data_IF_575167179627
#
_entry.id   IF_575167179627
#
_cell.length_a   1.000
_cell.length_b   1.000
_cell.length_c   1.000
_cell.angle_alpha   90.00
_cell.angle_beta   90.00
_cell.angle_gamma   90.00
#
_symmetry.space_group_name_H-M   'P 1'
#
loop_
_entity.id
_entity.type
_entity.pdbx_description
1 polymer ?
#
# COMPACT_ATOMS: atom_id res chain seq x y z
N UNK A 1 -18.43 49.23 -7.67
CA UNK A 1 -17.21 48.16 -8.61
C UNK A 1 -17.17 46.59 -8.33
N UNK A 2 -17.09 46.56 -7.32
CA UNK A 2 -17.21 45.23 -6.67
C UNK A 2 -18.14 43.81 -7.49
N UNK A 3 -19.18 44.35 -7.66
CA UNK A 3 -20.16 43.87 -8.35
C UNK A 3 -19.36 43.18 -10.14
N UNK A 4 -19.20 44.54 -10.47
CA UNK A 4 -18.61 44.06 -12.70
C UNK A 4 -17.33 43.24 -12.30
N UNK A 5 -16.84 43.12 -11.13
CA UNK A 5 -15.73 41.92 -11.04
C UNK A 5 -16.02 40.64 -11.41
N UNK A 6 -17.19 40.47 -10.42
CA UNK A 6 -17.99 39.23 -10.33
C UNK A 6 -18.40 38.28 -11.39
N UNK A 7 -18.86 39.54 -13.12
CA UNK A 7 -18.94 38.99 -13.69
C UNK A 7 -17.90 37.72 -15.22
N UNK A 8 -16.68 38.68 -14.69
CA UNK A 8 -15.73 37.95 -15.08
C UNK A 8 -14.64 36.73 -14.62
N UNK A 9 -15.57 36.56 -13.33
CA UNK A 9 -15.13 34.79 -12.75
C UNK A 9 -15.72 33.66 -13.03
N UNK A 10 -14.80 32.85 -13.61
CA UNK A 10 -15.26 31.70 -13.68
C UNK A 10 -16.23 31.19 -12.58
N UNK A 11 -16.88 29.89 -12.57
CA UNK A 11 -17.62 29.57 -11.64
C UNK A 11 -16.76 28.86 -10.92
N UNK A 12 -15.32 28.38 -11.53
CA UNK A 12 -14.13 28.24 -10.28
C UNK A 12 -13.74 28.85 -9.26
N UNK A 13 -13.28 30.08 -9.81
CA UNK A 13 -13.05 31.27 -9.12
C UNK A 13 -14.11 31.90 -7.92
N UNK A 14 -15.27 31.68 -8.57
CA UNK A 14 -16.66 32.29 -8.15
C UNK A 14 -16.64 31.27 -6.50
N UNK A 15 -16.33 29.42 -6.48
CA UNK A 15 -16.33 28.68 -5.63
C UNK A 15 -14.94 28.55 -5.21
N UNK A 16 -14.40 29.08 -5.52
CA UNK A 16 -12.79 28.91 -4.95
C UNK A 16 -12.75 30.51 -3.79
N UNK A 17 -13.61 31.52 -4.76
CA UNK A 17 -13.25 32.75 -3.52
C UNK A 17 -14.07 32.47 -1.83
N UNK A 18 -15.70 31.65 -2.66
CA UNK A 18 -16.70 31.76 -1.78
C UNK A 18 -16.95 30.39 -0.52
N UNK A 19 -15.48 29.91 -0.72
CA UNK A 19 -15.62 28.15 -0.16
C UNK A 19 -14.18 28.59 -0.05
N UNK A 20 -12.99 29.62 0.34
CA UNK A 20 -12.09 29.51 0.19
C UNK A 20 -11.48 28.85 1.50
N UNK A 21 -12.43 28.74 2.64
CA UNK A 21 -11.74 27.89 3.58
C UNK A 21 -12.18 26.36 3.46
N UNK A 22 -13.14 26.08 2.94
CA UNK A 22 -13.22 24.53 2.69
C UNK A 22 -11.87 24.44 1.46
N UNK A 23 -11.66 24.72 0.42
CA UNK A 23 -10.54 24.30 -0.12
C UNK A 23 -9.35 24.32 0.82
N UNK A 24 -8.97 25.11 1.54
CA UNK A 24 -7.84 25.16 2.30
C UNK A 24 -8.09 23.80 3.53
N UNK A 25 -9.31 23.78 3.91
CA UNK A 25 -9.58 22.62 4.77
C UNK A 25 -9.31 21.42 3.68
N UNK A 26 -9.68 21.26 2.80
CA UNK A 26 -9.77 20.04 1.67
C UNK A 26 -7.82 19.95 1.77
N UNK A 27 -7.69 20.62 1.13
CA UNK A 27 -5.79 20.42 1.37
C UNK A 27 -5.28 19.90 2.29
N UNK A 28 -5.55 20.69 3.24
CA UNK A 28 -4.91 20.12 4.70
C UNK A 28 -5.10 18.62 4.61
N UNK A 29 -6.13 18.53 4.29
CA UNK A 29 -6.84 16.76 5.20
C UNK A 29 -6.26 15.81 4.15
N UNK A 30 -6.24 16.19 2.72
CA UNK A 30 -5.58 15.44 1.96
C UNK A 30 -4.14 15.24 2.43
N UNK A 31 -3.47 16.55 2.76
CA UNK A 31 -1.77 16.55 2.88
C UNK A 31 -1.69 15.35 3.99
N UNK A 32 -2.48 15.79 5.05
CA UNK A 32 -2.47 14.88 6.41
C UNK A 32 -2.73 13.46 6.36
N UNK A 33 -3.99 13.02 5.16
CA UNK A 33 -4.16 11.82 4.87
C UNK A 33 -3.64 11.22 4.16
N UNK A 34 -2.16 11.63 3.23
CA UNK A 34 -1.74 10.95 2.15
C UNK A 34 -0.34 10.86 3.19
N UNK A 35 -0.02 11.68 3.89
CA UNK A 35 1.42 11.27 4.48
C UNK A 35 1.02 10.16 5.76
N UNK A 36 -0.34 9.97 6.25
CA UNK A 36 -0.37 9.09 7.25
C UNK A 36 -0.68 7.72 6.61
N UNK A 37 -0.96 7.85 5.17
CA UNK A 37 -1.07 6.39 4.26
C UNK A 37 0.07 6.46 3.54
N UNK A 38 1.33 7.09 3.27
CA UNK A 38 2.28 6.86 3.09
C UNK A 38 3.34 5.96 3.90
N UNK A 39 2.68 6.68 5.39
CA UNK A 39 3.90 5.76 6.43
C UNK A 39 3.41 4.65 6.37
N UNK A 40 2.17 4.03 6.30
CA UNK A 40 1.35 2.86 6.57
C UNK A 40 1.81 1.90 5.08
N UNK A 41 2.12 3.00 3.78
CA UNK A 41 2.73 2.06 2.60
C UNK A 41 3.88 1.64 2.71
N UNK A 42 4.94 2.85 3.55
CA UNK A 42 6.45 2.49 3.80
C UNK A 42 6.64 1.05 4.23
N UNK A 43 5.40 1.18 5.81
CA UNK A 43 6.16 -0.03 6.27
C UNK A 43 5.90 -1.38 6.04
N UNK A 44 4.69 -1.38 5.45
CA UNK A 44 4.19 -2.68 4.38
C UNK A 44 5.31 -2.94 3.28
N UNK A 45 5.59 -2.18 2.47
CA UNK A 45 6.93 -2.22 1.83
C UNK A 45 8.22 -2.63 2.23
N UNK A 46 8.84 -2.25 3.79
CA UNK A 46 9.78 -2.40 4.20
C UNK A 46 9.68 -3.78 4.76
N UNK A 47 8.40 -4.28 5.54
CA UNK A 47 8.23 -5.39 5.77
C UNK A 47 8.23 -6.82 4.66
N UNK A 48 7.67 -5.96 3.67
CA UNK A 48 7.78 -7.40 2.54
C UNK A 48 9.09 -7.14 2.19
N UNK A 49 9.86 -6.50 2.17
CA UNK A 49 11.16 -6.38 1.40
C UNK A 49 12.33 -7.52 2.59
N UNK A 50 12.28 -6.84 4.04
CA UNK A 50 12.51 -8.10 4.91
C UNK A 50 12.30 -9.57 4.56
N UNK A 51 10.90 -9.94 4.74
CA UNK A 51 10.65 -11.20 4.28
C UNK A 51 11.01 -11.51 3.12
N UNK A 52 10.98 -10.84 2.00
CA UNK A 52 11.89 -11.44 0.71
C UNK A 52 13.55 -11.50 1.45
N UNK A 53 14.15 -11.32 2.19
CA UNK A 53 15.75 -11.49 2.74
C UNK A 53 15.34 -12.41 3.40
N UNK A 54 14.29 -12.79 4.14
CA UNK A 54 14.04 -14.16 5.25
C UNK A 54 13.38 -15.21 5.44
N UNK A 55 13.68 -15.45 3.41
CA UNK A 55 13.23 -17.31 3.18
C UNK A 55 13.79 -18.05 3.89
N UNK A 56 12.92 -18.96 4.94
CA UNK A 56 13.58 -20.12 5.85
C UNK A 56 13.32 -20.91 4.66
N UNK A 57 14.42 -22.12 4.51
CA UNK A 57 14.85 -23.16 3.98
C UNK A 57 16.30 -22.77 3.34
N UNK A 58 16.46 -23.76 2.26
CA UNK A 58 17.75 -24.34 2.18
C UNK A 58 17.43 -23.56 0.63
N UNK A 59 18.42 -23.69 -0.23
CA UNK A 59 18.85 -23.65 -1.94
C UNK A 59 18.68 -24.93 -2.04
N UNK A 60 18.11 -25.46 -3.09
CA UNK A 60 18.69 -26.89 -3.56
C UNK A 60 20.02 -26.73 -4.30
N UNK A 61 20.84 -27.06 -4.22
CA UNK A 61 22.15 -27.24 -4.29
C UNK A 61 22.26 -27.25 -6.06
N UNK A 62 21.56 -27.81 -7.07
CA UNK A 62 21.60 -28.23 -8.26
C UNK A 62 21.01 -26.91 -8.90
N UNK A 63 20.26 -26.37 -8.25
CA UNK A 63 19.55 -25.47 -9.22
C UNK A 63 19.31 -23.86 -8.67
N UNK A 64 19.53 -23.85 -6.90
CA UNK A 64 19.89 -22.64 -6.92
C UNK A 64 18.07 -22.03 -6.27
N UNK A 65 17.36 -23.20 -6.32
CA UNK A 65 15.82 -22.56 -6.09
C UNK A 65 15.74 -23.29 -4.54
N UNK A 66 14.70 -22.68 -4.10
CA UNK A 66 14.22 -22.55 -2.77
C UNK A 66 13.34 -24.00 -2.70
N UNK A 67 14.31 -24.28 -1.57
CA UNK A 67 13.88 -25.64 -1.38
C UNK A 67 12.28 -25.96 -0.76
N UNK A 68 11.56 -25.00 -0.30
CA UNK A 68 10.14 -24.87 -0.06
C UNK A 68 9.56 -24.48 -2.04
N UNK A 69 9.77 -24.50 -2.93
CA UNK A 69 8.92 -23.51 -4.02
C UNK A 69 8.08 -24.91 -4.17
N UNK A 70 8.24 -25.90 -4.11
CA UNK A 70 7.22 -27.32 -4.41
C UNK A 70 5.85 -27.15 -3.48
N UNK A 71 6.16 -26.38 -2.31
CA UNK A 71 4.84 -26.32 -1.20
C UNK A 71 3.76 -25.62 -2.16
N UNK A 72 2.65 -25.74 -2.17
CA UNK A 72 1.56 -24.53 -2.49
C UNK A 72 1.37 -23.67 -1.48
N UNK A 73 1.33 -23.70 -0.01
CA UNK A 73 1.78 -22.67 0.63
C UNK A 73 2.50 -21.73 0.77
N UNK A 74 3.59 -22.43 0.19
CA UNK A 74 5.20 -20.94 -0.29
C UNK A 74 4.75 -20.63 -1.29
N UNK A 75 4.15 -21.02 -2.73
CA UNK A 75 3.96 -20.31 -3.63
C UNK A 75 2.43 -19.14 -3.43
N UNK A 76 1.62 -19.42 -2.85
CA UNK A 76 0.55 -18.77 -2.17
C UNK A 76 1.04 -17.46 -1.45
N UNK A 77 1.83 -17.87 -0.49
CA UNK A 77 2.83 -16.66 0.19
C UNK A 77 3.28 -16.11 -0.80
N UNK A 78 4.28 -16.69 -1.28
CA UNK A 78 5.62 -15.82 -2.23
C UNK A 78 4.27 -15.01 -3.35
N UNK A 79 3.40 -15.32 -3.70
CA UNK A 79 2.52 -14.61 -4.58
C UNK A 79 1.49 -13.64 -3.80
N UNK A 80 1.29 -13.65 -2.99
CA UNK A 80 0.74 -12.73 -1.76
C UNK A 80 1.43 -11.90 -1.42
N UNK A 81 2.79 -11.95 -1.10
CA UNK A 81 3.96 -10.81 -0.80
C UNK A 81 4.20 -10.22 -1.54
N UNK A 82 4.38 -10.86 -3.50
CA UNK A 82 4.71 -9.84 -4.30
C UNK A 82 3.39 -8.57 -4.67
N UNK A 83 2.12 -9.48 -4.44
CA UNK A 83 0.47 -8.47 -4.96
C UNK A 83 0.88 -7.18 -3.95
N UNK A 84 1.25 -7.98 -2.59
CA UNK A 84 1.02 -7.03 -1.42
C UNK A 84 2.25 -5.70 -1.68
N UNK A 85 3.32 -6.00 -2.01
CA UNK A 85 4.87 -5.21 -2.24
C UNK A 85 3.72 -4.32 -3.40
N UNK A 86 3.91 -5.07 -4.67
CA UNK A 86 3.84 -4.10 -5.57
C UNK A 86 2.73 -2.93 -5.06
N UNK A 87 1.20 -3.33 -5.08
CA UNK A 87 0.37 -2.54 -4.61
C UNK A 87 0.85 -1.39 -3.16
N UNK A 88 1.47 -1.67 -2.12
CA UNK A 88 2.07 -0.54 -1.45
C UNK A 88 3.25 0.10 -2.31
N UNK A 89 3.79 -0.20 -2.61
CA UNK A 89 4.58 0.66 -3.48
C UNK A 89 4.13 1.85 -4.36
N UNK A 90 3.25 0.93 -5.26
CA UNK A 90 2.39 1.68 -6.27
C UNK A 90 1.60 3.05 -5.05
N UNK A 91 0.95 2.83 -3.59
CA UNK A 91 0.33 3.31 -3.32
C UNK A 91 1.49 4.18 -2.67
N UNK A 92 2.30 4.15 -2.20
CA UNK A 92 3.24 5.08 -1.66
C UNK A 92 3.74 6.10 -3.04
N UNK A 93 3.83 5.80 -3.91
CA UNK A 93 4.54 6.78 -5.04
C UNK A 93 2.51 7.58 -5.32
N UNK A 94 1.86 7.09 -5.33
CA UNK A 94 0.68 7.91 -5.24
C UNK A 94 0.45 8.76 -4.03
N UNK A 95 0.59 8.51 -2.89
CA UNK A 95 0.64 9.60 -1.89
C UNK A 95 1.84 10.22 -1.73
N UNK A 96 3.15 9.82 -2.06
CA UNK A 96 4.02 11.27 -2.55
C UNK A 96 3.57 12.00 -3.12
N UNK A 97 3.27 11.46 -4.61
CA UNK A 97 2.85 12.48 -6.19
C UNK A 97 2.02 13.64 -5.51
N UNK A 98 0.85 12.99 -4.48
CA UNK A 98 0.16 14.35 -3.39
C UNK A 98 0.67 15.24 -2.75
N UNK A 99 1.87 14.61 -1.90
CA UNK A 99 2.57 14.89 -0.89
C UNK A 99 3.46 16.36 -1.78
N UNK A 100 4.01 15.63 -2.80
CA UNK A 100 4.98 16.75 -3.43
C UNK A 100 4.47 17.46 -4.33
N UNK A 101 3.16 17.48 -4.87
CA UNK A 101 2.44 18.66 -5.21
C UNK A 101 2.61 19.74 -4.30
N UNK A 102 2.65 20.95 -5.34
CA UNK A 102 2.64 22.25 -4.67
C UNK A 102 0.64 22.71 -4.39
N UNK A 103 0.11 22.80 -3.61
CA UNK A 103 -1.28 23.01 -3.58
C UNK A 103 -1.48 24.42 -3.39
N UNK A 104 -1.15 24.61 -4.96
CA UNK A 104 -1.90 26.09 -5.38
C UNK A 104 -3.06 25.57 -5.83
N UNK A 105 -3.81 26.70 -5.09
CA UNK A 105 -5.36 26.24 -5.52
C UNK A 105 -6.09 25.90 -7.28
N UNK A 106 -4.76 25.86 -8.10
CA UNK A 106 -5.43 25.89 -9.40
C UNK A 106 -5.34 24.33 -9.76
N UNK A 107 -4.70 23.65 -9.02
CA UNK A 107 -3.96 21.93 -9.09
C UNK A 107 -5.28 21.02 -8.49
N UNK A 108 -5.97 21.71 -7.42
CA UNK A 108 -7.25 21.07 -7.16
C UNK A 108 -8.37 20.66 -8.09
N UNK A 109 -8.05 20.92 -9.69
CA UNK A 109 -8.93 20.07 -10.60
C UNK A 109 -8.67 18.76 -10.77
N UNK A 110 -9.49 18.23 -9.69
CA UNK A 110 -9.72 16.71 -10.08
C UNK A 110 -9.15 15.30 -9.83
N UNK A 111 -7.63 16.10 -10.00
CA UNK A 111 -6.78 14.75 -10.42
C UNK A 111 -5.75 14.67 -8.82
N UNK A 112 -6.43 15.40 -8.17
CA UNK A 112 -5.56 14.89 -6.65
C UNK A 112 -6.65 14.27 -5.85
N UNK A 113 -7.84 14.08 -5.78
CA UNK A 113 -8.97 13.55 -5.19
C UNK A 113 -8.56 12.00 -5.67
N UNK A 114 -8.13 11.90 -6.87
CA UNK A 114 -8.85 10.76 -7.95
C UNK A 114 -7.03 9.93 -7.39
N UNK A 115 -6.25 10.79 -7.37
CA UNK A 115 -4.68 9.98 -7.41
C UNK A 115 -4.68 9.70 -5.31
N UNK A 116 -5.61 10.28 -4.68
CA UNK A 116 -5.69 9.89 -3.08
C UNK A 116 -6.81 8.52 -3.47
N UNK A 117 -8.08 8.51 -4.21
CA UNK A 117 -8.62 7.72 -4.07
C UNK A 117 -8.11 6.26 -4.64
N UNK A 118 -7.39 6.32 -5.90
CA UNK A 118 -6.55 5.49 -6.69
C UNK A 118 -5.59 4.78 -5.50
N UNK A 119 -4.40 5.89 -4.79
CA UNK A 119 -3.73 5.59 -3.61
C UNK A 119 -3.95 4.30 -2.75
N UNK A 120 -5.67 5.02 -2.33
CA UNK A 120 -6.09 4.28 -0.76
C UNK A 120 -6.99 2.89 -1.62
N UNK A 121 -6.74 2.65 -2.74
CA UNK A 121 -7.95 1.51 -3.27
C UNK A 121 -6.72 0.41 -3.15
N UNK A 122 -5.53 0.95 -3.72
CA UNK A 122 -4.09 -0.05 -3.88
C UNK A 122 -3.71 -0.16 -2.14
N UNK A 123 -3.52 0.78 -1.73
CA UNK A 123 -3.29 0.55 0.10
C UNK A 123 -4.17 -0.55 0.58
N UNK A 124 -5.84 -0.55 0.06
CA UNK A 124 -6.24 -1.48 0.80
C UNK A 124 -6.28 -2.54 0.22
N UNK A 125 -5.63 -3.02 -1.33
CA UNK A 125 -5.46 -4.27 -1.48
C UNK A 125 -4.01 -4.85 -1.39
N UNK A 126 -3.26 -4.18 -0.91
CA UNK A 126 -1.97 -4.21 -0.19
C UNK A 126 -2.15 -4.95 1.35
N UNK A 127 -2.91 -4.38 2.02
CA UNK A 127 -3.76 -4.29 3.67
C UNK A 127 -3.99 -6.33 2.94
N UNK A 128 -4.69 -6.11 2.17
CA UNK A 128 -5.58 -7.52 2.31
C UNK A 128 -4.87 -8.89 1.63
N UNK A 129 -4.06 -8.34 0.90
CA UNK A 129 -2.71 -9.55 0.42
C UNK A 129 -1.87 -9.17 1.44
N UNK A 130 -1.34 -8.58 2.43
CA UNK A 130 -0.68 -8.97 3.26
C UNK A 130 -1.10 -9.48 4.57
N UNK A 131 -2.38 -9.81 4.48
CA UNK A 131 -3.25 -10.46 5.76
C UNK A 131 -2.98 -12.04 4.90
N UNK A 132 -3.44 -11.94 3.51
CA UNK A 132 -3.70 -13.53 3.20
C UNK A 132 -1.92 -14.25 3.16
N UNK A 133 -1.10 -13.36 2.92
CA UNK A 133 0.90 -13.37 3.02
C UNK A 133 0.65 -13.99 4.82
N UNK A 134 0.67 -13.20 5.30
CA UNK A 134 0.25 -13.34 6.86
C UNK A 134 -0.10 -14.88 7.39
N UNK A 135 -1.07 -15.34 6.87
CA UNK A 135 -2.22 -16.49 6.94
C UNK A 135 -1.45 -17.70 6.17
N UNK A 136 -0.80 -17.74 5.21
CA UNK A 136 -0.14 -18.50 4.29
C UNK A 136 0.92 -18.98 5.11
N UNK A 137 1.61 -18.10 5.90
CA UNK A 137 3.58 -18.23 6.31
C UNK A 137 3.03 -18.48 7.59
N UNK A 138 1.71 -18.36 8.13
CA UNK A 138 2.08 -18.91 9.74
C UNK A 138 1.38 -20.07 9.04
N UNK A 139 0.36 -20.66 8.37
CA UNK A 139 -0.13 -21.81 8.29
C UNK A 139 1.21 -22.88 7.95
N UNK A 140 1.83 -22.26 6.68
CA UNK A 140 3.12 -23.04 6.56
C UNK A 140 4.18 -23.22 7.86
N UNK A 141 4.78 -22.21 8.69
CA UNK A 141 5.19 -22.76 9.60
C UNK A 141 4.57 -23.26 10.58
N UNK A 142 3.30 -23.53 11.01
CA UNK A 142 2.55 -24.19 11.91
C UNK A 142 2.78 -26.14 11.33
N UNK A 143 2.65 -26.25 9.92
CA UNK A 143 2.37 -27.17 9.25
C UNK A 143 3.75 -28.03 9.33
N UNK A 144 4.73 -27.18 9.24
CA UNK A 144 6.44 -27.96 9.73
C UNK A 144 6.59 -28.53 10.87
N UNK A 145 6.15 -26.77 11.98
CA UNK A 145 6.52 -27.44 13.42
C UNK A 145 5.70 -28.68 14.01
N UNK A 146 3.87 -28.64 13.23
CA UNK A 146 3.77 -30.15 13.68
C UNK A 146 4.09 -30.97 13.59
N UNK A 147 4.62 -31.06 11.83
CA UNK A 147 5.35 -31.86 11.40
C UNK A 147 6.60 -32.50 12.36
N UNK A 148 7.05 -31.94 12.73
CA UNK A 148 8.56 -31.52 13.77
C UNK A 148 8.14 -32.08 14.71
N UNK A 149 7.13 -31.96 15.42
CA UNK A 149 6.61 -32.00 16.91
C UNK A 149 5.86 -33.11 16.90
N UNK A 150 5.34 -33.80 15.58
CA UNK A 150 5.25 -35.28 15.65
C UNK A 150 5.68 -36.44 15.00
N UNK A 151 7.00 -35.88 14.30
CA UNK A 151 7.86 -36.85 14.21
C UNK A 151 8.32 -37.67 15.41
N UNK A 152 9.01 -37.01 16.43
CA UNK A 152 9.19 -37.53 18.34
C UNK A 152 8.50 -38.29 18.57
N UNK A 153 6.80 -38.22 18.39
CA UNK A 153 5.73 -39.03 18.65
C UNK A 153 5.38 -40.71 18.22
N UNK A 154 5.93 -40.32 17.23
CA UNK A 154 5.21 -41.36 16.49
C UNK A 154 6.49 -42.49 15.83
N UNK A 155 7.75 -42.32 16.51
CA UNK A 155 9.27 -42.70 16.65
C UNK A 155 8.57 -43.47 18.07
N UNK A 156 8.69 -44.95 17.99
CA UNK A 156 9.27 -45.36 19.18
C UNK A 156 10.21 -45.36 19.32
#
# INVERSE_FOLDING_TARGET
MHWEIKWYLTPRDILSETHKDLVRSGGEWLKKTAGSCSLVAALIATVAFSTSTTIPGNFKDDTGAPTLEDRPEFKAFAIASLIARCCSVTSLVLFLSILTSRYQEHDFDSSLPRKLILGLTSLFMSIISTMVCFCAGHFFVLKDKLKSVAFPVYMP
#
